data_IF_311018165122
#
_entry.id   IF_311018165122
#
_cell.length_a   1.000
_cell.length_b   1.000
_cell.length_c   1.000
_cell.angle_alpha   90.00
_cell.angle_beta   90.00
_cell.angle_gamma   90.00
#
_symmetry.space_group_name_H-M   'P 1'
#
loop_
_entity.id
_entity.type
_entity.pdbx_description
1 polymer ?
#
# COMPACT_ATOMS: atom_id res chain seq x y z
N UNK A 1 -1.27 7.43 -5.68
CA UNK A 1 -1.47 6.55 -4.59
C UNK A 1 -0.97 7.07 -3.58
N UNK A 2 0.31 7.57 -3.41
CA UNK A 2 0.90 7.97 -2.44
C UNK A 2 -0.04 9.09 -1.26
N UNK A 3 -1.13 9.91 -1.91
CA UNK A 3 -1.94 10.58 -1.28
C UNK A 3 -2.76 10.42 -0.52
N UNK A 4 -3.64 9.06 -1.07
CA UNK A 4 -4.57 8.13 -0.65
C UNK A 4 -4.25 8.05 0.81
N UNK A 5 -5.54 8.13 1.87
CA UNK A 5 -5.35 7.40 2.96
C UNK A 5 -5.30 6.42 3.46
N UNK A 6 -5.36 5.82 4.84
CA UNK A 6 -4.34 4.24 4.98
C UNK A 6 -5.59 3.90 4.26
N UNK A 7 -7.35 4.59 4.94
CA UNK A 7 -8.46 3.53 4.68
C UNK A 7 -8.88 3.17 3.32
N UNK A 8 -8.39 4.15 2.31
CA UNK A 8 -8.56 3.63 1.20
C UNK A 8 -7.97 2.25 0.75
N UNK A 9 -6.75 1.86 0.94
CA UNK A 9 -5.87 0.51 1.20
C UNK A 9 -6.70 -1.11 1.77
N UNK A 10 -7.41 -0.35 2.94
CA UNK A 10 -8.14 -1.45 3.44
C UNK A 10 -9.79 -1.61 2.80
N UNK A 11 -10.20 -0.73 2.22
CA UNK A 11 -10.80 -0.83 1.32
C UNK A 11 -11.23 -1.74 -0.20
N UNK A 12 -9.99 -1.15 -0.92
CA UNK A 12 -9.84 -1.60 -1.82
C UNK A 12 -9.07 -3.18 -1.39
N UNK A 13 -9.09 -3.87 -0.57
CA UNK A 13 -8.55 -5.12 -0.14
C UNK A 13 -9.91 -5.53 0.15
N UNK A 14 -11.34 -5.22 1.23
CA UNK A 14 -11.99 -5.53 1.05
C UNK A 14 -13.07 -5.48 -0.06
N UNK A 15 -13.37 -4.60 -0.84
CA UNK A 15 -14.52 -5.04 -2.30
C UNK A 15 -13.88 -4.98 -3.09
N UNK A 16 -12.95 -4.82 -3.34
CA UNK A 16 -11.58 -4.91 -4.95
C UNK A 16 -11.85 -3.32 -5.70
N UNK A 17 -10.96 -3.51 -6.57
CA UNK A 17 -10.87 -2.18 -7.21
C UNK A 17 -10.80 -2.23 -8.56
N UNK A 18 -11.44 -2.14 -9.68
CA UNK A 18 -10.88 -1.99 -11.14
C UNK A 18 -11.50 -3.25 -11.15
N UNK A 19 -9.80 -4.26 -11.40
CA UNK A 19 -9.92 -5.35 -12.26
C UNK A 19 -9.13 -6.46 -10.92
N UNK A 20 -8.85 -5.71 -9.85
CA UNK A 20 -8.95 -6.29 -8.77
C UNK A 20 -9.82 -6.71 -7.71
N UNK A 21 -9.78 -7.98 -7.74
CA UNK A 21 -10.89 -8.66 -6.93
C UNK A 21 -10.43 -8.42 -5.67
N UNK A 22 -11.79 -8.60 -5.18
CA UNK A 22 -11.35 -8.47 -3.22
C UNK A 22 -10.99 -9.70 -2.66
N UNK A 23 -9.94 -9.02 -1.43
CA UNK A 23 -9.36 -10.76 -0.39
C UNK A 23 -9.76 -10.53 0.57
N UNK A 24 -11.36 -9.83 0.44
CA UNK A 24 -12.22 -10.53 1.79
C UNK A 24 -12.15 -12.10 2.68
N UNK A 25 -12.09 -12.85 1.57
CA UNK A 25 -12.04 -14.02 2.26
C UNK A 25 -10.85 -14.12 2.73
N UNK A 26 -9.44 -14.36 1.91
CA UNK A 26 -8.18 -14.82 2.47
C UNK A 26 -7.56 -13.63 3.59
N UNK A 27 -7.84 -12.69 3.24
CA UNK A 27 -7.68 -12.09 4.91
C UNK A 27 -8.21 -11.36 5.83
N UNK A 28 -8.54 -11.41 6.85
CA UNK A 28 -9.16 -10.77 7.75
C UNK A 28 -9.04 -9.32 8.38
N UNK A 29 -9.73 -8.66 8.79
CA UNK A 29 -9.73 -7.19 9.13
C UNK A 29 -8.82 -6.68 9.35
N UNK A 30 -8.35 -7.30 10.45
CA UNK A 30 -6.69 -7.06 11.23
C UNK A 30 -5.65 -7.14 10.09
N UNK A 31 -5.49 -8.41 9.39
CA UNK A 31 -4.56 -8.29 8.35
C UNK A 31 -4.01 -7.43 7.06
N UNK A 32 -5.34 -6.81 6.96
CA UNK A 32 -6.40 -5.89 6.02
C UNK A 32 -5.41 -4.55 6.33
N UNK A 33 -5.67 -4.36 8.19
CA UNK A 33 -4.91 -3.10 8.76
C UNK A 33 -3.15 -3.07 8.47
N UNK A 34 -2.80 -4.77 8.73
CA UNK A 34 -1.20 -4.69 8.82
C UNK A 34 -0.73 -4.21 7.44
N UNK A 35 -1.29 -5.03 6.60
CA UNK A 35 -1.11 -4.55 4.54
C UNK A 35 -1.03 -3.08 4.71
N UNK A 36 -2.13 -2.43 5.02
CA UNK A 36 -2.43 -0.89 4.68
C UNK A 36 -1.56 -0.47 5.33
N UNK A 37 -0.71 -0.83 6.39
CA UNK A 37 0.12 -0.32 7.60
C UNK A 37 2.04 0.00 6.73
N UNK A 38 1.93 -1.57 6.42
CA UNK A 38 2.80 -1.87 5.72
C UNK A 38 3.20 -0.81 4.07
N UNK A 39 2.28 -1.04 3.62
CA UNK A 39 2.04 0.16 2.04
C UNK A 39 2.62 1.04 2.70
N UNK A 40 2.25 1.95 4.06
CA UNK A 40 3.11 3.51 4.41
C UNK A 40 4.20 3.18 4.76
N UNK A 41 4.99 2.00 5.08
CA UNK A 41 6.16 2.27 5.95
C UNK A 41 7.07 2.30 4.64
N UNK A 42 6.79 1.61 3.30
CA UNK A 42 7.50 1.18 1.97
C UNK A 42 6.97 2.43 1.34
N UNK A 43 5.80 3.26 0.92
CA UNK A 43 6.18 4.46 0.68
C UNK A 43 7.24 5.60 1.26
N UNK A 44 7.12 5.38 2.53
CA UNK A 44 7.99 6.56 3.17
C UNK A 44 9.27 6.00 2.97
N UNK A 45 9.98 4.64 2.96
CA UNK A 45 11.20 4.63 1.98
C UNK A 45 11.56 4.47 0.88
N UNK A 46 10.88 4.65 -0.13
CA UNK A 46 10.66 4.95 -1.15
C UNK A 46 10.56 6.28 -1.39
N UNK A 47 10.27 7.23 -0.82
CA UNK A 47 10.47 8.64 -0.68
C UNK A 47 11.51 9.42 -0.39
N UNK A 48 12.78 8.53 0.12
CA UNK A 48 13.95 9.01 0.20
C UNK A 48 14.68 8.75 -1.37
N UNK A 49 15.06 9.83 -1.73
CA UNK A 49 15.59 9.92 -3.05
C UNK A 49 16.85 8.93 -3.51
N UNK A 50 16.95 7.86 -3.62
CA UNK A 50 18.02 7.23 -4.13
C UNK A 50 19.28 8.24 -4.80
N UNK A 51 19.73 8.84 -3.94
CA UNK A 51 20.99 9.91 -4.48
C UNK A 51 21.81 9.06 -5.59
N UNK A 52 21.21 9.63 -6.47
CA UNK A 52 21.92 9.55 -7.89
C UNK A 52 23.23 9.74 -7.86
N UNK A 53 24.26 8.87 -7.89
CA UNK A 53 25.44 9.10 -8.24
C UNK A 53 25.93 9.10 -9.27
N UNK A 54 26.04 10.27 -9.98
CA UNK A 54 26.66 10.18 -11.72
C UNK A 54 27.84 10.27 -11.27
N UNK A 55 28.44 9.04 -11.54
CA UNK A 55 29.57 8.42 -11.77
C UNK A 55 30.11 9.79 -12.74
N UNK A 56 30.92 10.84 -12.74
CA UNK A 56 31.51 11.85 -13.56
C UNK A 56 32.59 10.91 -14.32
#
# INVERSE_FOLDING_TARGET
>A
LKNMPAGYFFNVMTEGFGVMSSYKAELTPEDRWAVAAYIRALQKIETHPATETKTA
#
